data_IF_978997964435
#
_entry.id   IF_978997964435
#
_cell.length_a   1.000
_cell.length_b   1.000
_cell.length_c   1.000
_cell.angle_alpha   90.00
_cell.angle_beta   90.00
_cell.angle_gamma   90.00
#
_symmetry.space_group_name_H-M   'P 1'
#
loop_
_entity.id
_entity.type
_entity.pdbx_description
1 polymer ?
#
# COMPACT_ATOMS: atom_id res chain seq x y z
N UNK A 1 6.63 -2.15 12.64
CA UNK A 1 7.72 -1.15 13.07
C UNK A 1 9.10 -1.73 13.41
N UNK A 2 8.94 -3.13 13.81
CA UNK A 2 10.40 -3.87 13.74
C UNK A 2 11.05 -3.83 12.53
N UNK A 3 10.79 -3.96 11.88
CA UNK A 3 11.48 -4.32 9.56
C UNK A 3 11.93 -2.83 9.43
N UNK A 4 11.57 -1.16 9.60
CA UNK A 4 12.05 -0.69 9.23
C UNK A 4 13.47 -0.36 10.33
N UNK A 5 13.22 -0.76 11.85
CA UNK A 5 14.35 -0.55 12.27
C UNK A 5 15.55 -1.92 12.32
N UNK A 6 15.26 -2.66 12.04
CA UNK A 6 16.05 -4.26 11.48
C UNK A 6 17.31 -3.42 10.21
N UNK A 7 16.03 -2.89 9.54
CA UNK A 7 17.16 -2.85 8.25
C UNK A 7 18.28 -1.49 8.69
N UNK A 8 17.67 -0.50 9.23
CA UNK A 8 18.67 0.47 9.75
C UNK A 8 19.94 0.09 10.67
N UNK A 9 19.51 -1.03 11.35
CA UNK A 9 20.92 -1.83 12.61
C UNK A 9 21.61 -2.25 11.87
N UNK A 10 20.98 -3.36 10.85
CA UNK A 10 22.04 -3.81 9.37
C UNK A 10 22.53 -3.19 8.41
N UNK A 11 22.65 -1.66 8.69
CA UNK A 11 23.19 -0.91 7.62
C UNK A 11 22.73 -0.42 6.83
N UNK A 12 21.33 -0.84 6.30
CA UNK A 12 20.32 -0.48 5.20
C UNK A 12 19.83 0.70 5.02
N UNK A 13 20.37 2.08 4.76
CA UNK A 13 19.52 3.02 4.44
C UNK A 13 19.62 3.74 5.49
N UNK A 14 19.39 5.24 5.80
CA UNK A 14 19.65 6.45 7.11
C UNK A 14 18.62 6.86 6.93
N UNK A 15 17.91 7.38 8.35
CA UNK A 15 16.40 7.72 8.34
C UNK A 15 16.71 9.19 8.04
N UNK A 16 15.66 9.75 7.17
CA UNK A 16 15.25 10.75 6.80
C UNK A 16 14.61 12.12 7.88
N UNK A 17 14.96 12.77 8.95
CA UNK A 17 13.93 13.86 9.10
C UNK A 17 13.90 14.94 8.12
N UNK A 18 12.76 14.96 7.91
CA UNK A 18 12.16 16.07 7.31
C UNK A 18 11.11 17.35 7.92
N UNK A 19 11.71 18.33 8.58
CA UNK A 19 11.23 19.63 8.36
C UNK A 19 11.59 20.55 7.86
N UNK A 20 12.21 19.80 6.55
CA UNK A 20 13.34 20.70 5.49
C UNK A 20 12.62 20.21 4.40
N UNK A 21 12.74 21.39 3.20
CA UNK A 21 12.06 20.74 1.76
C UNK A 21 12.44 19.35 1.66
N UNK A 22 11.68 18.98 0.32
CA UNK A 22 11.95 17.54 0.15
C UNK A 22 13.42 17.45 -0.49
N UNK A 23 14.30 16.39 -0.23
CA UNK A 23 16.21 16.43 -0.19
C UNK A 23 16.75 17.01 -1.69
N UNK A 24 15.79 16.45 -2.67
CA UNK A 24 16.03 16.69 -4.13
C UNK A 24 15.09 17.89 -4.87
N UNK A 25 16.14 18.51 -5.50
CA UNK A 25 15.35 19.35 -6.25
C UNK A 25 14.77 19.10 -7.51
N UNK A 26 13.28 20.14 -7.86
CA UNK A 26 12.61 19.05 -8.45
C UNK A 26 12.70 19.71 -9.90
N UNK A 27 12.70 18.17 -10.56
CA UNK A 27 13.11 18.12 -11.68
C UNK A 27 12.33 17.16 -12.78
N UNK A 28 11.28 18.10 -13.06
CA UNK A 28 10.00 17.29 -14.05
C UNK A 28 11.03 16.87 -15.58
N UNK A 29 10.49 15.91 -15.90
CA UNK A 29 9.38 15.00 -15.10
C UNK A 29 10.72 14.04 -14.24
N UNK A 30 11.53 14.50 -13.83
CA UNK A 30 12.40 13.29 -12.73
C UNK A 30 11.90 13.54 -11.54
N UNK A 31 12.26 12.83 -10.44
CA UNK A 31 12.44 12.41 -9.32
C UNK A 31 13.10 13.04 -8.51
N UNK A 32 14.53 13.15 -9.29
CA UNK A 32 15.07 13.57 -8.55
C UNK A 32 16.47 13.74 -9.81
N UNK A 33 17.03 15.17 -9.69
CA UNK A 33 18.09 15.98 -9.92
C UNK A 33 19.78 15.95 -9.47
N UNK A 34 20.48 15.41 -10.34
CA UNK A 34 22.11 15.40 -10.27
C UNK A 34 22.17 16.75 -10.22
N UNK A 35 23.73 16.86 -9.33
CA UNK A 35 23.59 16.25 -8.09
C UNK A 35 22.61 15.95 -6.86
N UNK A 36 22.70 14.91 -6.47
CA UNK A 36 21.69 14.31 -5.66
C UNK A 36 22.42 15.50 -3.75
N UNK A 37 21.66 15.53 -3.05
CA UNK A 37 22.05 15.67 -1.85
C UNK A 37 23.07 15.12 -0.78
N UNK A 38 24.30 15.31 -0.97
CA UNK A 38 25.23 13.95 -0.02
C UNK A 38 24.86 14.53 1.01
N UNK A 39 23.73 15.34 2.42
CA UNK A 39 23.01 15.01 3.47
C UNK A 39 21.96 13.57 3.71
N UNK A 40 21.88 12.92 2.28
CA UNK A 40 20.29 12.23 2.49
C UNK A 40 20.53 11.06 1.52
N UNK A 41 21.66 10.97 0.46
CA UNK A 41 21.96 10.28 -0.19
C UNK A 41 23.60 9.76 -0.74
N UNK A 42 23.81 8.81 -0.29
CA UNK A 42 24.99 8.63 -1.23
C UNK A 42 24.64 8.64 -2.84
N UNK A 43 26.00 9.17 -3.72
CA UNK A 43 26.34 9.03 -4.75
C UNK A 43 25.92 7.73 -5.90
N UNK A 44 26.29 6.81 -4.73
CA UNK A 44 26.18 5.68 -5.66
C UNK A 44 24.37 4.82 -5.16
N UNK A 45 23.98 5.15 -4.05
CA UNK A 45 22.45 4.49 -3.47
C UNK A 45 21.60 6.12 -3.44
N UNK A 46 21.37 6.73 -5.12
CA UNK A 46 20.37 7.89 -5.16
C UNK A 46 18.92 7.57 -4.66
N UNK A 47 18.28 6.08 -4.69
CA UNK A 47 17.02 5.64 -4.95
C UNK A 47 17.20 4.68 -4.52
N UNK A 48 17.81 3.86 -3.47
CA UNK A 48 17.46 3.00 -2.86
C UNK A 48 16.31 1.70 -2.77
N UNK A 49 16.55 0.69 -3.60
CA UNK A 49 15.05 0.12 -3.67
C UNK A 49 15.38 -1.39 -2.70
N UNK A 50 14.02 -1.72 -2.10
CA UNK A 50 14.13 -2.70 -0.98
C UNK A 50 13.18 -3.92 -2.13
N UNK A 51 14.24 -5.22 -1.91
CA UNK A 51 13.44 -6.21 -2.83
C UNK A 51 12.83 -7.57 -1.70
N UNK A 52 11.84 -7.83 -1.49
CA UNK A 52 11.25 -8.06 -0.46
C UNK A 52 10.40 -9.57 -1.45
N UNK A 53 10.51 -10.51 -0.71
CA UNK A 53 10.06 -11.85 -1.40
C UNK A 53 9.50 -12.64 0.02
N UNK A 54 8.59 -13.61 0.09
CA UNK A 54 8.38 -14.42 1.17
C UNK A 54 7.29 -15.27 0.46
N UNK A 55 6.95 -16.65 0.94
CA UNK A 55 6.30 -17.79 0.63
C UNK A 55 5.04 -17.71 1.39
N UNK A 56 3.98 -18.24 1.16
CA UNK A 56 2.59 -18.22 1.87
C UNK A 56 1.49 -18.90 1.04
N UNK A 57 0.92 -19.76 1.97
CA UNK A 57 -0.21 -20.60 1.94
C UNK A 57 -1.59 -20.02 1.91
N UNK A 58 -2.54 -19.97 0.45
CA UNK A 58 -3.79 -20.09 0.88
C UNK A 58 -4.68 -21.08 1.61
N UNK A 59 -5.21 -20.75 2.57
CA UNK A 59 -6.43 -21.67 3.20
C UNK A 59 -7.43 -22.79 2.50
N UNK A 60 -7.42 -23.60 2.38
CA UNK A 60 -8.52 -24.36 1.50
C UNK A 60 -9.63 -24.40 1.32
N UNK A 61 -10.24 -23.73 2.31
CA UNK A 61 -11.55 -22.94 2.56
C UNK A 61 -11.90 -21.49 1.83
N UNK A 62 -10.82 -21.53 1.11
CA UNK A 62 -10.85 -19.73 0.65
C UNK A 62 -11.18 -20.42 -1.05
N UNK A 63 -11.62 -21.51 -1.43
CA UNK A 63 -11.59 -22.22 -2.50
C UNK A 63 -13.03 -21.16 -3.03
N UNK A 64 -12.66 -20.75 -4.45
CA UNK A 64 -14.08 -20.03 -4.90
C UNK A 64 -14.39 -18.59 -4.59
N UNK A 65 -13.79 -18.42 -3.63
CA UNK A 65 -13.40 -16.50 -2.91
C UNK A 65 -12.68 -16.13 -3.62
N UNK A 66 -12.62 -14.53 -3.41
CA UNK A 66 -11.92 -13.46 -4.14
C UNK A 66 -10.74 -13.43 -3.10
N UNK A 67 -9.77 -13.58 -3.16
CA UNK A 67 -8.78 -13.40 -2.16
C UNK A 67 -8.03 -11.96 -2.51
N UNK A 68 -7.80 -11.14 -1.76
CA UNK A 68 -6.92 -9.95 -1.41
C UNK A 68 -5.66 -9.88 -0.94
N UNK A 69 -4.80 -9.20 -1.14
CA UNK A 69 -3.62 -9.15 -0.04
C UNK A 69 -3.71 -7.34 -0.40
N UNK A 70 -3.38 -6.93 0.96
CA UNK A 70 -3.36 -5.68 1.26
C UNK A 70 -2.09 -5.57 2.42
N UNK A 71 -1.63 -4.44 1.99
CA UNK A 71 -0.59 -2.91 2.34
C UNK A 71 -1.12 -2.44 2.99
N UNK A 72 -0.80 -2.20 4.49
CA UNK A 72 -1.32 -1.07 5.14
C UNK A 72 -0.96 -0.20 5.30
N UNK A 73 0.32 0.30 4.58
CA UNK A 73 1.39 1.65 4.93
C UNK A 73 2.56 0.55 3.58
N UNK A 74 3.28 1.87 2.56
CA UNK A 74 4.25 1.07 2.23
C UNK A 74 5.05 2.69 1.49
N UNK A 75 5.67 3.26 2.36
CA UNK A 75 6.56 4.48 1.52
C UNK A 75 7.87 4.51 0.84
N UNK A 76 7.83 4.52 -0.35
CA UNK A 76 6.81 5.80 -1.16
C UNK A 76 6.15 5.25 -2.10
N UNK A 77 6.52 4.03 -2.79
CA UNK A 77 6.35 3.28 -4.02
C UNK A 77 6.14 1.98 -4.22
N UNK A 78 5.81 1.21 -4.93
CA UNK A 78 5.95 -0.66 -4.65
C UNK A 78 5.43 -1.06 -6.52
N UNK A 79 6.13 -2.11 -6.62
CA UNK A 79 5.24 -2.72 -7.33
C UNK A 79 5.32 -4.31 -7.17
N UNK A 80 3.92 -4.59 -7.24
CA UNK A 80 3.70 -6.30 -6.48
C UNK A 80 3.86 -7.15 -7.90
N UNK A 81 4.47 -8.57 -7.74
CA UNK A 81 3.97 -9.58 -8.03
C UNK A 81 3.65 -10.96 -7.32
N UNK A 82 2.57 -11.66 -7.31
CA UNK A 82 2.44 -13.12 -7.34
C UNK A 82 2.70 -14.05 -8.25
N UNK A 83 3.49 -15.06 -7.62
CA UNK A 83 4.18 -16.09 -8.22
C UNK A 83 4.85 -15.85 -9.58
N UNK A 84 5.94 -14.84 -9.27
CA UNK A 84 6.50 -13.90 -10.39
C UNK A 84 5.49 -13.27 -11.85
N UNK A 85 4.35 -13.37 -11.52
CA UNK A 85 3.22 -11.87 -12.40
C UNK A 85 3.01 -11.30 -12.15
N UNK A 86 3.18 -9.62 -13.02
CA UNK A 86 3.23 -8.65 -12.67
C UNK A 86 1.36 -8.30 -11.65
N UNK A 87 1.59 -7.94 -10.36
CA UNK A 87 -0.27 -7.38 -10.19
C UNK A 87 -0.57 -5.89 -10.21
N UNK A 88 0.28 -5.04 -9.98
CA UNK A 88 0.36 -4.00 -9.85
C UNK A 88 1.16 -3.31 -9.04
N UNK A 89 1.06 -1.68 -8.92
CA UNK A 89 1.87 -1.12 -7.93
C UNK A 89 0.85 -0.07 -7.43
N UNK A 90 1.72 0.89 -6.11
CA UNK A 90 0.47 2.14 -5.52
C UNK A 90 1.78 2.89 -5.12
N UNK A 91 1.41 3.90 -4.84
CA UNK A 91 2.35 5.18 -4.41
C UNK A 91 2.00 6.14 -3.43
N UNK A 92 0.88 5.54 -2.82
CA UNK A 92 0.11 5.90 -1.73
C UNK A 92 0.62 5.65 0.01
N UNK A 93 1.67 6.04 0.58
CA UNK A 93 2.25 5.74 1.32
C UNK A 93 1.29 5.35 2.95
N UNK A 94 0.37 6.48 3.20
CA UNK A 94 -0.10 6.91 4.14
C UNK A 94 -1.83 5.43 4.26
N UNK A 95 -2.18 5.27 3.08
CA UNK A 95 -3.43 4.96 3.10
C UNK A 95 -3.04 3.08 2.60
N UNK A 96 -4.19 2.19 3.17
CA UNK A 96 -3.50 1.00 2.45
C UNK A 96 -3.87 0.31 0.79
N UNK A 97 -3.08 0.04 0.41
CA UNK A 97 -3.10 -0.51 -1.12
C UNK A 97 -3.29 -2.03 -1.14
N UNK A 98 -4.72 -2.05 -2.04
CA UNK A 98 -5.49 -3.32 -2.16
C UNK A 98 -5.33 -3.77 -3.23
N UNK A 99 -4.97 -5.48 -3.32
CA UNK A 99 -4.74 -5.80 -4.57
C UNK A 99 -5.71 -7.14 -4.85
N UNK A 100 -6.79 -7.81 -5.59
CA UNK A 100 -6.90 -8.88 -5.98
C UNK A 100 -6.30 -9.74 -6.52
N UNK A 101 -5.70 -10.70 -5.74
CA UNK A 101 -4.25 -11.94 -6.26
C UNK A 101 -5.09 -12.98 -6.21
N UNK A 102 -6.71 -13.11 -6.66
CA UNK A 102 -7.37 -14.34 -6.86
C UNK A 102 -6.72 -15.15 -8.34
N UNK A 103 -6.52 -13.99 -9.75
CA UNK A 103 -5.88 -14.64 -10.87
C UNK A 103 -4.88 -15.79 -10.57
N UNK A 104 -3.75 -15.05 -9.95
CA UNK A 104 -2.41 -15.47 -10.06
C UNK A 104 -2.24 -16.48 -8.89
N UNK A 105 -2.90 -17.51 -7.69
CA UNK A 105 -2.80 -18.10 -7.29
C UNK A 105 -2.76 -19.30 -7.76
N UNK A 106 -1.73 -20.27 -6.99
CA UNK A 106 -1.92 -21.65 -7.50
C UNK A 106 -2.23 -22.81 -6.05
N UNK A 107 -2.70 -23.55 -6.14
CA UNK A 107 -2.92 -24.72 -5.05
C UNK A 107 -1.26 -24.66 -4.46
N UNK A 108 -1.39 -24.83 -3.09
CA UNK A 108 -0.68 -24.67 -2.07
C UNK A 108 0.28 -23.40 -2.12
N UNK A 109 1.65 -23.67 -1.95
CA UNK A 109 3.07 -22.41 -1.59
C UNK A 109 2.95 -21.66 -2.75
N UNK A 110 2.36 -20.19 -2.60
CA UNK A 110 2.69 -18.93 -3.49
C UNK A 110 3.38 -18.07 -2.93
N UNK A 111 3.96 -17.42 -3.42
CA UNK A 111 5.44 -16.56 -3.75
C UNK A 111 4.82 -15.10 -3.98
N UNK A 112 4.90 -14.20 -3.27
CA UNK A 112 4.84 -13.09 -3.29
C UNK A 112 6.24 -12.13 -3.22
N UNK A 113 6.38 -11.29 -4.22
CA UNK A 113 7.75 -10.38 -4.03
C UNK A 113 7.04 -8.61 -4.44
N UNK A 114 7.55 -8.13 -3.55
CA UNK A 114 7.64 -6.61 -3.69
C UNK A 114 8.79 -5.85 -4.00
N UNK A 115 9.18 -4.69 -4.61
CA UNK A 115 9.93 -4.15 -5.15
C UNK A 115 9.31 -2.50 -4.40
N UNK A 116 9.94 -2.16 -3.55
CA UNK A 116 9.91 -0.82 -3.03
C UNK A 116 10.82 -0.12 -2.51
N UNK A 117 10.51 1.13 -3.27
CA UNK A 117 11.38 2.57 -4.02
C UNK A 117 11.36 3.48 -2.55
N UNK A 118 12.58 4.04 -2.40
CA UNK A 118 12.68 4.79 -1.23
C UNK A 118 12.06 5.80 -2.21
N UNK A 119 12.34 7.14 -3.15
CA UNK A 119 12.19 8.30 -3.53
C UNK A 119 10.78 7.76 -4.80
N UNK A 120 9.93 8.22 -4.65
CA UNK A 120 8.79 8.71 -6.08
C UNK A 120 8.64 9.75 -6.44
N UNK A 121 8.10 10.36 -7.49
CA UNK A 121 7.09 11.24 -8.00
C UNK A 121 5.93 11.66 -6.39
N UNK A 122 5.03 10.56 -5.84
CA UNK A 122 4.17 10.66 -4.62
C UNK A 122 4.90 11.16 -3.78
N UNK A 123 6.04 10.51 -3.43
CA UNK A 123 6.92 10.89 -1.91
C UNK A 123 7.24 12.43 -2.06
N UNK A 124 7.28 12.92 -2.84
CA UNK A 124 7.56 15.23 -2.88
C UNK A 124 6.29 15.37 -2.38
N UNK A 125 5.02 14.95 -2.92
CA UNK A 125 3.77 15.54 -2.75
C UNK A 125 3.79 15.05 -0.63
N UNK A 126 3.79 13.51 -0.56
CA UNK A 126 3.62 13.53 1.05
C UNK A 126 5.32 13.95 1.90
N UNK A 127 5.73 15.23 1.20
CA UNK A 127 6.71 15.58 1.96
C UNK A 127 6.21 16.30 3.34
N UNK A 128 6.10 15.79 4.40
CA UNK A 128 5.62 16.58 5.84
C UNK A 128 6.72 16.74 6.60
N UNK A 129 6.47 17.31 7.65
CA UNK A 129 7.72 17.43 8.86
C UNK A 129 7.13 16.21 9.35
N UNK A 130 7.90 15.11 9.19
CA UNK A 130 8.54 13.47 10.03
C UNK A 130 9.53 12.72 9.27
N UNK A 131 9.58 12.24 10.35
CA UNK A 131 10.88 11.11 10.00
C UNK A 131 9.90 10.07 8.59
N UNK A 132 10.97 10.08 7.73
CA UNK A 132 10.87 9.58 6.14
C UNK A 132 11.64 7.70 6.56
N UNK A 133 10.93 6.91 6.89
CA UNK A 133 11.24 5.89 7.04
C UNK A 133 10.45 4.94 6.28
N UNK A 134 11.12 4.48 4.99
CA UNK A 134 10.86 4.25 3.66
C UNK A 134 10.77 2.79 3.82
N UNK A 135 9.73 2.03 3.03
CA UNK A 135 9.48 0.42 3.06
C UNK A 135 7.93 -0.23 3.35
N UNK A 136 8.08 -1.20 3.86
CA UNK A 136 7.09 -1.67 4.25
C UNK A 136 6.95 -1.40 5.71
N UNK A 137 6.25 -0.44 6.34
CA UNK A 137 5.79 -0.09 7.71
C UNK A 137 4.78 -0.10 8.51
N UNK A 138 3.84 -1.15 7.97
CA UNK A 138 2.85 -1.64 8.81
C UNK A 138 2.77 -2.68 8.05
N UNK A 139 1.32 -3.33 8.47
CA UNK A 139 1.20 -4.93 8.14
C UNK A 139 0.74 -5.52 6.79
N UNK A 140 1.23 -6.65 6.18
CA UNK A 140 0.46 -7.14 5.06
C UNK A 140 -0.55 -8.13 5.32
N UNK A 141 -0.96 -8.36 4.71
CA UNK A 141 -1.92 -9.23 4.98
C UNK A 141 -2.88 -10.28 3.67
N UNK A 142 -3.23 -11.06 3.76
CA UNK A 142 -4.15 -11.26 3.15
C UNK A 142 -5.37 -11.70 3.66
N UNK A 143 -6.88 -11.60 2.56
CA UNK A 143 -8.16 -12.04 3.58
C UNK A 143 -8.60 -12.31 2.26
N UNK A 144 -9.92 -13.14 2.06
CA UNK A 144 -11.18 -13.92 1.35
C UNK A 144 -11.86 -13.03 1.27
N UNK A 145 -12.77 -12.81 0.58
CA UNK A 145 -14.26 -12.05 0.56
C UNK A 145 -15.22 -12.97 -0.26
N UNK A 146 -16.37 -13.76 0.11
CA UNK A 146 -17.48 -14.19 -0.84
C UNK A 146 -17.06 -13.34 -2.21
N UNK A 147 -17.64 -14.12 -3.08
CA UNK A 147 -17.76 -13.35 -4.84
C UNK A 147 -18.78 -12.40 -4.95
N UNK A 148 -20.50 -12.55 -4.00
CA UNK A 148 -21.02 -11.17 -3.49
C UNK A 148 -20.95 -10.97 -2.18
N UNK A 149 -20.41 -9.58 -1.93
CA UNK A 149 -20.26 -8.63 -0.84
C UNK A 149 -20.63 -7.52 -1.18
N UNK A 150 -20.97 -6.65 0.24
CA UNK A 150 -20.56 -5.17 0.05
C UNK A 150 -19.49 -4.67 -0.12
N UNK A 151 -19.02 -3.92 -1.15
CA UNK A 151 -17.83 -3.59 -1.41
C UNK A 151 -17.91 -2.23 -0.61
N UNK A 152 -18.62 -1.39 -0.55
CA UNK A 152 -18.30 -0.34 -0.10
C UNK A 152 -20.28 0.05 0.49
N UNK A 153 -20.15 0.88 1.69
CA UNK A 153 -21.07 1.84 1.98
C UNK A 153 -20.85 3.29 2.77
N UNK A 154 -21.89 3.95 2.20
CA UNK A 154 -21.47 5.32 2.51
C UNK A 154 -22.70 6.00 3.43
N UNK A 155 -22.59 6.10 4.79
CA UNK A 155 -23.42 6.21 6.05
C UNK A 155 -23.54 8.08 6.19
N UNK A 156 -24.74 8.15 6.32
CA UNK A 156 -24.74 9.41 6.58
C UNK A 156 -25.71 9.72 7.44
N UNK A 157 -25.54 10.59 8.36
CA UNK A 157 -26.53 10.51 9.70
C UNK A 157 -26.97 12.29 9.30
N UNK A 158 -28.05 12.00 8.90
CA UNK A 158 -28.58 13.59 9.08
C UNK A 158 -29.98 13.67 10.52
N UNK A 159 -29.82 15.17 10.85
CA UNK A 159 -31.05 15.16 11.65
C UNK A 159 -32.10 14.97 11.10
N UNK A 160 -33.32 14.57 11.21
CA UNK A 160 -34.52 14.56 11.39
C UNK A 160 -35.40 15.89 12.19
N UNK A 161 -35.28 16.07 13.30
CA UNK A 161 -34.92 17.35 13.89
C UNK A 161 -34.30 17.49 14.81
N UNK A 162 -34.77 18.66 16.05
CA UNK A 162 -33.73 18.57 16.84
C UNK A 162 -33.91 17.42 17.77
N UNK A 163 -34.39 16.19 17.69
CA UNK A 163 -34.38 15.37 19.19
C UNK A 163 -33.99 14.05 18.41
N UNK A 164 -34.37 13.50 16.70
CA UNK A 164 -34.24 12.31 16.12
C UNK A 164 -33.26 12.76 14.69
N UNK A 165 -32.44 11.55 14.80
CA UNK A 165 -31.16 11.42 13.96
C UNK A 165 -31.57 9.64 13.11
N UNK A 166 -31.87 10.22 11.70
CA UNK A 166 -32.15 9.34 10.43
C UNK A 166 -30.73 8.85 10.21
N UNK A 167 -30.24 7.00 9.77
CA UNK A 167 -29.50 6.96 9.18
C UNK A 167 -29.72 6.44 7.83
N UNK A 168 -29.01 7.25 6.89
CA UNK A 168 -29.21 6.29 5.54
C UNK A 168 -27.75 5.65 5.52
N UNK A 169 -28.21 4.70 4.39
CA UNK A 169 -27.34 3.95 3.84
C UNK A 169 -27.28 3.44 2.69
N UNK A 170 -26.62 4.10 1.75
CA UNK A 170 -26.19 3.87 0.25
C UNK A 170 -25.37 2.31 0.15
N UNK A 171 -25.64 1.80 -0.97
CA UNK A 171 -25.15 0.96 -1.12
C UNK A 171 -24.37 0.83 -2.87
N UNK A 172 -23.19 0.69 -2.48
CA UNK A 172 -22.51 0.72 -4.00
C UNK A 172 -22.47 -0.61 -4.29
N UNK A 173 -23.14 -1.04 -5.35
CA UNK A 173 -23.01 -2.00 -5.85
C UNK A 173 -22.24 -2.45 -6.69
N UNK A 174 -21.43 -3.76 -7.45
CA UNK A 174 -20.86 -3.87 -8.06
C UNK A 174 -21.70 -5.28 -8.31
N UNK A 175 -22.12 -4.97 -9.60
CA UNK A 175 -22.71 -6.32 -10.77
C UNK A 175 -24.34 -6.32 -9.93
N UNK A 176 -25.30 -5.90 -10.70
CA UNK A 176 -26.50 -6.04 -10.58
C UNK A 176 -26.85 -7.67 -9.50
N UNK A 177 -27.22 -7.43 -8.64
CA UNK A 177 -28.11 -8.92 -7.94
C UNK A 177 -29.15 -7.97 -7.23
N UNK A 178 -29.96 -8.04 -8.23
CA UNK A 178 -31.28 -7.24 -7.91
C UNK A 178 -31.91 -8.09 -6.45
N UNK A 179 -31.67 -8.05 -4.90
CA UNK A 179 -32.22 -8.50 -4.07
C UNK A 179 -33.04 -7.43 -2.98
N UNK A 180 -34.01 -7.49 -3.01
CA UNK A 180 -34.34 -6.85 -1.70
C UNK A 180 -34.34 -6.95 -0.40
N UNK A 181 -33.36 -6.15 0.30
CA UNK A 181 -32.26 -6.88 0.89
C UNK A 181 -33.50 -5.65 2.71
N UNK A 182 -35.02 -6.71 3.34
CA UNK A 182 -35.30 -6.03 4.64
C UNK A 182 -34.81 -6.97 5.75
#
# INVERSE_FOLDING_TARGET
>A
LGDVYKRQTQGYGTPIYSNQPYPFERSWPYVMKEPSNKNYTSYKERNPVGSYRRTFEVPADWDGREVYMQFDGVDSFFYLWINGQYVGFSKDSRNPARFDISPYLKKGENVVAAEVYRHSDGAYLECQDMFRLSGIFRNVSIFALPKVHIRDFFAQANPVDQRDWALNIDHAKPGTVDGDWR
#
